data_IF_786380198123
#
_entry.id   IF_786380198123
#
_cell.length_a   1.000
_cell.length_b   1.000
_cell.length_c   1.000
_cell.angle_alpha   90.00
_cell.angle_beta   90.00
_cell.angle_gamma   90.00
#
_symmetry.space_group_name_H-M   'P 1'
#
loop_
_entity.id
_entity.type
_entity.pdbx_description
1 polymer ?
#
# COMPACT_ATOMS: atom_id res chain seq x y z
N UNK A 1 19.26 47.99 -41.87
CA UNK A 1 19.20 47.58 -41.38
C UNK A 1 18.63 46.13 -41.33
N UNK A 2 19.33 45.22 -40.91
CA UNK A 2 18.88 43.70 -40.77
C UNK A 2 18.17 43.60 -39.77
N UNK A 3 16.94 43.10 -40.14
CA UNK A 3 16.07 42.50 -38.98
C UNK A 3 16.39 40.62 -38.41
N UNK A 4 16.82 41.70 -37.40
CA UNK A 4 17.46 39.80 -36.69
C UNK A 4 15.86 39.08 -36.67
N UNK A 5 15.38 37.99 -37.04
CA UNK A 5 14.62 37.03 -36.79
C UNK A 5 15.08 36.10 -35.36
N UNK A 6 14.61 36.75 -33.99
CA UNK A 6 14.38 35.88 -32.84
C UNK A 6 14.11 34.08 -33.42
N UNK A 7 14.85 32.67 -33.64
CA UNK A 7 14.33 32.00 -33.84
C UNK A 7 13.75 31.66 -31.94
N UNK A 8 12.07 31.48 -32.63
CA UNK A 8 11.53 31.11 -30.76
C UNK A 8 11.90 29.84 -30.72
N UNK A 9 12.68 29.80 -29.64
CA UNK A 9 13.36 28.99 -28.75
C UNK A 9 12.21 27.44 -28.84
N UNK A 10 11.76 26.62 -29.64
CA UNK A 10 10.48 25.58 -30.23
C UNK A 10 10.69 24.61 -28.28
N UNK A 11 9.65 24.92 -27.85
CA UNK A 11 9.42 23.64 -27.37
C UNK A 11 9.76 22.49 -27.43
N UNK A 12 10.57 21.73 -27.04
CA UNK A 12 11.18 20.47 -27.46
C UNK A 12 10.10 19.55 -26.83
N UNK A 13 8.99 18.49 -26.95
CA UNK A 13 8.73 17.86 -25.96
C UNK A 13 9.49 16.83 -25.92
N UNK A 14 9.31 16.14 -24.74
CA UNK A 14 10.21 15.16 -23.90
C UNK A 14 9.48 13.81 -24.20
N UNK A 15 10.42 12.99 -24.49
CA UNK A 15 10.31 11.14 -24.49
C UNK A 15 10.04 10.81 -23.01
N UNK A 16 9.04 10.21 -22.64
CA UNK A 16 8.94 9.44 -21.11
C UNK A 16 8.85 8.04 -21.32
N UNK A 17 9.91 7.42 -20.59
CA UNK A 17 9.87 5.93 -20.17
C UNK A 17 8.80 6.12 -18.91
N UNK A 18 7.69 4.89 -19.21
CA UNK A 18 6.71 4.66 -17.99
C UNK A 18 7.11 3.57 -17.35
N UNK A 19 7.25 3.87 -16.16
CA UNK A 19 7.03 2.47 -15.24
C UNK A 19 5.55 2.85 -14.23
N UNK A 20 5.78 1.66 -13.47
CA UNK A 20 4.56 1.28 -12.27
C UNK A 20 5.63 1.36 -10.94
N UNK A 21 5.18 1.74 -10.25
CA UNK A 21 5.92 1.37 -8.48
C UNK A 21 4.51 0.92 -8.02
N UNK A 22 4.60 -0.12 -6.96
CA UNK A 22 3.22 -0.86 -6.26
C UNK A 22 3.88 -0.33 -4.43
N UNK A 23 2.62 -0.12 -3.64
CA UNK A 23 3.07 0.11 -2.85
C UNK A 23 2.03 -0.35 -2.12
N UNK A 24 2.61 -1.35 -1.67
CA UNK A 24 2.16 -3.21 -0.93
C UNK A 24 1.99 -2.90 0.75
N UNK A 25 1.18 -2.87 1.25
CA UNK A 25 0.56 -2.51 2.87
C UNK A 25 0.58 -4.18 3.46
N UNK A 26 0.62 -4.33 4.62
CA UNK A 26 -0.02 -5.72 5.20
C UNK A 26 -0.13 -5.32 6.87
N UNK A 27 -0.72 -5.79 7.04
CA UNK A 27 -0.41 -5.22 8.84
C UNK A 27 -0.28 -6.92 9.31
N UNK A 28 0.84 -6.65 10.67
CA UNK A 28 1.34 -7.61 11.44
C UNK A 28 0.33 -7.91 12.58
N UNK A 29 -0.23 -8.66 13.01
CA UNK A 29 -1.31 -8.45 14.31
C UNK A 29 -0.39 -8.36 15.02
N UNK A 30 0.62 -9.54 15.38
CA UNK A 30 1.05 -10.40 16.70
C UNK A 30 2.27 -8.93 17.04
N UNK A 31 2.27 -8.27 16.34
CA UNK A 31 3.59 -7.46 16.40
C UNK A 31 2.95 -5.59 16.67
N UNK A 32 1.51 -5.28 15.92
CA UNK A 32 0.45 -4.32 16.11
C UNK A 32 1.66 -3.16 14.93
N UNK A 33 2.03 -3.60 14.16
CA UNK A 33 2.71 -3.33 12.56
C UNK A 33 2.35 -2.91 11.43
N UNK A 34 2.33 -1.60 11.21
CA UNK A 34 2.22 -1.74 9.31
C UNK A 34 3.01 -2.04 8.44
N UNK A 35 2.87 -2.63 7.91
CA UNK A 35 3.78 -3.12 7.18
C UNK A 35 3.99 -2.71 5.98
N UNK A 36 5.03 -2.18 4.80
CA UNK A 36 5.28 -2.02 3.11
C UNK A 36 5.91 -3.23 2.67
N UNK A 37 5.84 -3.72 1.25
CA UNK A 37 6.68 -4.92 1.11
C UNK A 37 7.74 -3.82 0.25
N UNK A 38 9.45 -4.11 0.68
CA UNK A 38 10.61 -3.29 -0.12
C UNK A 38 11.27 -4.77 -0.68
N UNK A 39 11.65 -4.30 -2.14
CA UNK A 39 12.38 -5.04 -2.73
C UNK A 39 14.16 -4.32 -3.03
N UNK A 40 14.95 -5.07 -2.79
CA UNK A 40 16.28 -4.53 -2.68
C UNK A 40 16.86 -4.41 -4.24
N UNK A 41 17.30 -3.43 -4.55
CA UNK A 41 18.18 -3.16 -6.01
C UNK A 41 19.60 -3.82 -6.35
N UNK A 42 19.54 -4.37 -7.51
CA UNK A 42 20.63 -5.07 -8.18
C UNK A 42 21.41 -4.28 -9.00
N UNK A 43 20.92 -3.52 -9.92
CA UNK A 43 21.33 -2.80 -11.10
C UNK A 43 21.57 -1.26 -10.28
N UNK A 44 22.03 -0.50 -11.65
CA UNK A 44 22.29 1.11 -11.24
C UNK A 44 20.95 1.46 -11.90
N UNK A 45 20.81 3.21 -11.68
CA UNK A 45 21.42 3.81 -10.22
C UNK A 45 20.57 3.09 -9.10
N UNK A 46 21.13 3.26 -8.25
CA UNK A 46 20.95 3.21 -6.47
C UNK A 46 21.08 1.23 -6.06
N UNK A 47 22.19 0.92 -6.46
CA UNK A 47 22.56 -0.85 -6.31
C UNK A 47 22.57 -1.38 -4.84
N UNK A 48 22.51 -1.79 -4.09
CA UNK A 48 22.03 -2.16 -2.80
C UNK A 48 20.96 -1.28 -2.09
N UNK A 49 19.99 -0.18 -2.48
CA UNK A 49 19.21 0.72 -2.12
C UNK A 49 17.94 -0.44 -2.06
N UNK A 50 16.97 -0.14 -1.00
CA UNK A 50 15.66 -0.42 -1.04
C UNK A 50 14.83 0.46 -1.87
N UNK A 51 13.98 -0.10 -2.44
CA UNK A 51 12.50 0.19 -3.23
C UNK A 51 11.61 -0.60 -3.11
N UNK A 52 10.50 0.12 -3.62
CA UNK A 52 9.31 -0.15 -3.96
C UNK A 52 9.13 -1.62 -5.25
N UNK A 53 8.61 -2.34 -4.93
CA UNK A 53 8.46 -3.64 -6.21
C UNK A 53 7.84 -2.53 -7.66
N UNK A 54 8.75 -2.07 -8.20
CA UNK A 54 8.98 -1.37 -9.69
C UNK A 54 9.05 -1.98 -10.67
N UNK A 55 8.98 -1.63 -11.71
CA UNK A 55 9.17 -1.57 -13.39
C UNK A 55 8.72 -1.19 -14.53
N UNK A 56 9.41 -1.28 -15.78
CA UNK A 56 9.23 -0.36 -16.83
C UNK A 56 8.08 -1.17 -17.52
N UNK A 57 7.22 -0.30 -18.29
CA UNK A 57 6.13 -0.73 -18.93
C UNK A 57 6.78 -1.04 -20.06
N UNK A 58 6.13 -2.44 -20.38
CA UNK A 58 6.38 -2.71 -21.92
C UNK A 58 5.73 -2.25 -22.97
N UNK A 59 6.60 -2.46 -24.20
CA UNK A 59 5.30 -2.45 -25.39
C UNK A 59 4.45 -3.29 -25.61
N UNK A 60 2.94 -2.44 -26.03
CA UNK A 60 2.08 -3.26 -25.75
C UNK A 60 1.21 -4.05 -24.46
N UNK A 61 1.92 -3.50 -23.40
CA UNK A 61 1.57 -4.10 -22.12
C UNK A 61 0.67 -2.69 -21.48
N UNK A 62 -0.29 -3.19 -20.75
CA UNK A 62 -0.78 -2.19 -20.00
C UNK A 62 -0.62 -1.45 -18.57
N UNK A 63 -1.04 -0.82 -17.78
CA UNK A 63 -0.13 0.22 -16.34
C UNK A 63 -0.04 -1.46 -15.39
N UNK A 64 -1.85 -1.62 -15.66
CA UNK A 64 -2.09 -2.86 -14.47
C UNK A 64 -1.35 -3.90 -14.74
N UNK A 65 -1.07 -4.64 -15.93
CA UNK A 65 -0.51 -5.76 -16.44
C UNK A 65 0.78 -5.78 -15.51
N UNK A 66 1.84 -4.50 -16.08
CA UNK A 66 2.86 -3.94 -15.28
C UNK A 66 3.86 -4.12 -14.13
N UNK A 67 2.05 -3.96 -13.42
CA UNK A 67 2.12 -3.88 -11.89
C UNK A 67 2.19 -5.01 -11.40
N UNK A 68 1.12 -5.95 -12.23
CA UNK A 68 0.78 -7.27 -11.36
C UNK A 68 1.80 -7.89 -12.02
N UNK A 69 2.46 -8.18 -13.28
CA UNK A 69 3.57 -8.97 -13.24
C UNK A 69 4.86 -8.41 -12.37
N UNK A 70 5.36 -7.51 -11.91
CA UNK A 70 6.36 -7.58 -11.15
C UNK A 70 6.10 -7.96 -9.63
N UNK A 71 4.73 -7.81 -9.35
CA UNK A 71 4.10 -7.90 -8.00
C UNK A 71 4.07 -9.95 -7.96
N UNK A 72 4.04 -10.64 -8.99
CA UNK A 72 3.98 -11.85 -9.38
C UNK A 72 5.23 -12.60 -9.08
N UNK A 73 6.08 -11.95 -9.44
CA UNK A 73 7.59 -12.00 -9.50
C UNK A 73 7.71 -12.21 -7.78
N UNK A 74 8.08 -11.51 -7.15
CA UNK A 74 7.91 -10.92 -5.62
C UNK A 74 7.45 -11.70 -4.69
N UNK A 75 5.51 -11.52 -4.86
CA UNK A 75 4.96 -12.36 -3.61
C UNK A 75 3.57 -13.18 -4.59
N UNK A 76 3.37 -13.99 -3.85
CA UNK A 76 2.10 -15.10 -4.34
C UNK A 76 0.84 -14.55 -2.91
N UNK A 77 0.36 -13.60 -3.76
CA UNK A 77 -1.15 -13.06 -2.80
C UNK A 77 -1.95 -13.69 -4.01
N UNK A 78 -3.30 -14.40 -3.13
CA UNK A 78 -4.92 -14.61 -3.57
C UNK A 78 -5.59 -13.28 -3.38
N UNK A 79 -6.33 -12.89 -4.53
CA UNK A 79 -7.12 -11.91 -4.87
C UNK A 79 -6.46 -10.52 -4.70
N UNK A 80 -5.64 -10.49 -5.49
CA UNK A 80 -4.67 -9.27 -5.54
C UNK A 80 -5.50 -7.89 -6.10
N UNK A 81 -6.15 -7.10 -5.15
CA UNK A 81 -6.88 -5.75 -6.05
C UNK A 81 -5.36 -4.87 -6.09
N UNK A 82 -5.37 -3.96 -6.83
CA UNK A 82 -4.22 -2.97 -7.04
C UNK A 82 -5.23 -1.34 -7.14
N UNK A 83 -5.25 -0.61 -6.29
CA UNK A 83 -5.34 0.53 -6.92
C UNK A 83 -4.89 1.62 -7.39
N UNK A 84 -5.10 2.53 -8.50
CA UNK A 84 -4.20 3.35 -8.69
C UNK A 84 -4.22 4.39 -7.91
N UNK A 85 -2.86 4.85 -7.37
CA UNK A 85 -2.49 5.94 -6.86
C UNK A 85 -2.29 7.30 -6.52
N UNK A 86 -1.10 7.90 -8.13
CA UNK A 86 -0.68 8.58 -8.40
C UNK A 86 0.13 8.55 -9.25
N UNK A 87 0.31 9.49 -10.08
CA UNK A 87 1.27 9.29 -11.09
C UNK A 87 2.84 10.80 -10.60
N UNK A 88 3.69 10.25 -10.62
CA UNK A 88 4.96 10.87 -10.01
C UNK A 88 6.24 10.91 -11.08
N UNK A 89 6.02 12.67 -11.65
CA UNK A 89 6.64 12.65 -13.30
C UNK A 89 7.23 13.95 -13.05
N UNK A 90 8.13 14.58 -11.63
CA UNK A 90 8.80 15.60 -11.24
C UNK A 90 10.00 15.42 -12.37
N UNK A 91 10.33 16.55 -12.19
CA UNK A 91 11.70 16.95 -13.67
C UNK A 91 13.16 16.38 -12.28
N UNK A 92 13.56 15.10 -12.50
CA UNK A 92 15.03 14.93 -11.70
C UNK A 92 14.87 13.51 -11.04
N UNK A 93 13.05 13.06 -11.07
CA UNK A 93 12.96 12.09 -10.16
C UNK A 93 13.93 10.78 -10.36
N UNK A 94 14.44 10.73 -11.07
CA UNK A 94 15.41 10.20 -12.00
C UNK A 94 16.27 10.53 -12.19
N UNK A 95 17.76 9.94 -11.55
CA UNK A 95 19.34 10.60 -11.73
C UNK A 95 19.91 10.21 -13.56
N UNK A 96 18.96 9.10 -14.07
CA UNK A 96 18.98 8.79 -15.54
C UNK A 96 18.26 9.75 -16.53
N UNK A 97 18.08 10.49 -16.39
CA UNK A 97 17.24 11.50 -16.90
C UNK A 97 18.64 13.01 -17.14
N UNK A 98 19.46 12.86 -16.69
CA UNK A 98 21.04 13.87 -16.72
C UNK A 98 21.65 13.29 -17.22
N UNK A 99 21.84 11.84 -17.50
CA UNK A 99 22.65 10.99 -18.01
C UNK A 99 22.22 10.29 -19.56
N UNK A 100 20.86 10.34 -19.81
CA UNK A 100 20.33 9.66 -20.99
C UNK A 100 19.67 10.63 -21.86
N UNK A 101 19.05 11.62 -21.06
CA UNK A 101 17.94 12.66 -21.54
C UNK A 101 16.73 12.46 -21.62
N UNK A 102 16.17 11.06 -21.18
CA UNK A 102 15.14 10.58 -21.20
C UNK A 102 14.44 11.09 -19.74
N UNK A 103 12.94 11.36 -19.91
CA UNK A 103 11.90 11.58 -18.87
C UNK A 103 11.57 10.35 -17.85
N UNK A 104 11.45 10.12 -16.88
CA UNK A 104 10.47 8.99 -16.61
C UNK A 104 9.58 9.70 -15.74
N UNK A 105 8.57 8.44 -15.89
CA UNK A 105 7.20 8.81 -15.16
C UNK A 105 6.82 7.79 -14.20
N UNK A 106 6.59 7.11 -12.82
CA UNK A 106 5.95 6.49 -12.23
C UNK A 106 4.24 6.48 -12.55
N UNK A 107 3.40 5.59 -12.83
CA UNK A 107 2.01 5.32 -12.61
C UNK A 107 2.07 4.57 -11.41
N UNK A 108 2.12 4.83 -9.90
CA UNK A 108 2.25 3.91 -8.71
C UNK A 108 0.43 3.32 -8.24
N UNK A 109 0.75 2.17 -8.07
CA UNK A 109 -0.75 1.74 -7.12
C UNK A 109 -0.39 1.22 -5.94
N UNK A 110 -1.45 1.18 -5.20
CA UNK A 110 -1.42 0.22 -3.66
C UNK A 110 -2.48 -0.99 -3.52
N UNK A 111 -2.05 -1.63 -2.52
CA UNK A 111 -2.55 -2.60 -1.83
C UNK A 111 -2.54 -2.81 -0.65
N UNK A 112 -3.65 -3.34 0.59
CA UNK A 112 -3.80 -3.88 1.66
C UNK A 112 -4.16 -5.23 1.12
N UNK A 113 -3.17 -5.94 1.92
CA UNK A 113 -2.80 -7.48 1.41
C UNK A 113 -3.20 -8.39 3.31
N UNK A 114 -3.11 -9.65 3.32
CA UNK A 114 -3.61 -10.52 4.54
C UNK A 114 -1.94 -10.35 4.49
N UNK A 115 -0.99 -10.41 5.68
CA UNK A 115 0.45 -10.93 5.95
C UNK A 115 0.37 -12.57 5.37
N UNK A 116 -0.68 -13.27 6.27
CA UNK A 116 -0.32 -14.73 6.48
C UNK A 116 -0.97 -15.47 4.99
N UNK A 117 -1.54 -14.61 3.74
CA UNK A 117 -1.78 -14.65 2.47
C UNK A 117 -0.74 -14.46 1.61
N UNK A 118 0.15 -13.36 2.08
CA UNK A 118 1.08 -12.85 1.27
C UNK A 118 2.53 -13.96 1.28
N UNK A 119 2.54 -14.88 0.16
CA UNK A 119 4.06 -15.36 0.35
C UNK A 119 5.00 -14.88 -0.56
N UNK A 120 5.92 -14.67 0.06
CA UNK A 120 7.32 -13.97 -0.17
C UNK A 120 7.62 -14.87 -1.63
N UNK A 121 8.13 -14.63 -2.79
CA UNK A 121 8.82 -15.61 -3.59
C UNK A 121 10.18 -15.25 -3.61
N UNK A 122 11.19 -16.42 -3.30
CA UNK A 122 12.44 -16.81 -2.76
C UNK A 122 13.00 -16.13 -1.56
N UNK A 123 12.74 -16.49 -0.27
CA UNK A 123 13.66 -16.10 0.43
C UNK A 123 13.21 -15.21 1.40
N UNK A 124 11.85 -15.27 1.90
CA UNK A 124 11.75 -13.96 2.86
C UNK A 124 11.79 -13.65 4.48
N UNK A 125 12.13 -13.07 4.50
CA UNK A 125 12.47 -12.45 6.07
C UNK A 125 11.39 -11.10 6.27
N UNK A 126 10.60 -11.36 7.39
CA UNK A 126 9.94 -9.70 8.32
C UNK A 126 11.42 -9.06 8.52
N UNK A 127 11.83 -7.80 8.43
CA UNK A 127 12.88 -7.33 8.61
C UNK A 127 12.65 -6.66 10.68
N UNK A 128 13.88 -7.02 11.41
CA UNK A 128 13.87 -7.12 12.31
C UNK A 128 14.37 -8.34 13.16
N UNK A 129 14.42 -9.53 12.80
CA UNK A 129 14.56 -11.10 12.78
C UNK A 129 16.49 -11.01 12.53
N UNK A 130 17.00 -10.43 11.66
CA UNK A 130 18.07 -10.47 11.46
C UNK A 130 19.01 -11.51 10.47
N UNK A 131 17.90 -11.72 9.49
CA UNK A 131 18.54 -12.57 8.64
C UNK A 131 17.84 -11.57 7.22
N UNK A 132 19.07 -11.45 6.27
CA UNK A 132 19.12 -10.83 5.56
C UNK A 132 19.04 -12.91 4.47
N UNK A 133 17.69 -12.93 3.51
CA UNK A 133 18.06 -13.45 2.57
C UNK A 133 17.11 -12.98 1.68
N UNK A 134 17.77 -12.90 0.20
CA UNK A 134 17.72 -12.62 -1.01
C UNK A 134 16.09 -11.25 -1.36
N UNK A 135 16.71 -10.07 -1.22
CA UNK A 135 16.31 -8.73 -1.64
C UNK A 135 14.98 -8.60 -1.24
N UNK A 136 13.75 -9.07 -0.93
CA UNK A 136 12.61 -8.81 -0.50
C UNK A 136 12.49 -9.06 0.73
N UNK A 137 11.48 -8.10 1.39
CA UNK A 137 11.39 -7.97 3.11
C UNK A 137 10.13 -7.02 3.48
N UNK A 138 9.10 -7.35 4.20
CA UNK A 138 8.15 -6.70 4.89
C UNK A 138 9.33 -5.64 6.05
N UNK A 139 9.04 -4.53 5.78
CA UNK A 139 9.63 -3.61 6.52
C UNK A 139 8.57 -2.96 7.11
N UNK A 140 8.50 -2.63 8.54
CA UNK A 140 7.52 -1.65 9.46
C UNK A 140 8.02 -0.51 8.88
N UNK A 141 6.63 0.24 8.53
CA UNK A 141 5.98 1.67 8.01
C UNK A 141 7.36 2.71 8.32
N UNK A 142 7.36 2.48 9.61
CA UNK A 142 8.17 3.63 10.97
C UNK A 142 9.61 3.19 10.57
N UNK A 143 9.95 2.06 10.34
CA UNK A 143 11.80 1.72 10.38
C UNK A 143 12.42 1.68 8.43
N UNK A 144 11.39 2.25 7.61
CA UNK A 144 11.53 2.19 6.12
C UNK A 144 13.04 3.03 5.99
N UNK A 145 14.19 2.55 5.32
CA UNK A 145 15.41 3.15 5.53
C UNK A 145 14.94 4.18 4.06
N UNK A 146 16.16 4.95 3.87
CA UNK A 146 15.92 6.07 2.44
C UNK A 146 15.79 4.80 1.29
N UNK A 147 14.93 5.49 0.86
CA UNK A 147 14.60 4.45 -0.23
C UNK A 147 15.08 5.27 -1.60
N UNK A 148 15.77 3.91 -2.72
CA UNK A 148 16.16 4.52 -3.94
C UNK A 148 14.73 5.65 -4.90
N UNK A 149 14.96 6.52 -5.40
CA UNK A 149 14.46 7.64 -6.22
C UNK A 149 13.49 8.63 -5.07
N UNK A 150 12.85 8.82 -5.85
CA UNK A 150 11.53 9.50 -5.13
C UNK A 150 10.70 8.53 -4.08
N UNK A 151 11.27 7.07 -3.89
CA UNK A 151 9.69 6.19 -3.77
C UNK A 151 9.69 6.31 -1.94
N UNK A 152 10.03 7.44 -1.38
CA UNK A 152 10.15 7.10 0.30
C UNK A 152 8.62 8.47 -0.16
N UNK A 153 8.37 9.35 -1.20
CA UNK A 153 7.05 9.91 -1.27
C UNK A 153 6.22 9.51 -1.77
N UNK A 154 6.74 8.90 -2.96
CA UNK A 154 5.72 7.92 -3.11
C UNK A 154 4.76 6.46 -1.93
N UNK A 155 5.77 6.24 -1.03
CA UNK A 155 4.79 5.46 -0.06
C UNK A 155 4.36 6.33 1.18
N UNK A 156 4.67 7.81 1.12
CA UNK A 156 4.26 8.46 1.99
C UNK A 156 3.09 8.51 1.49
N UNK A 157 2.81 9.27 -0.18
CA UNK A 157 1.64 9.06 -0.52
C UNK A 157 0.64 7.86 -0.83
N UNK A 158 0.94 6.79 -0.58
CA UNK A 158 0.52 6.03 -0.27
C UNK A 158 -0.37 5.58 0.95
N UNK A 159 0.67 5.40 2.18
CA UNK A 159 0.48 5.42 3.12
C UNK A 159 -1.01 6.51 3.85
N UNK A 160 -0.91 7.73 3.24
CA UNK A 160 -2.05 8.64 3.26
C UNK A 160 -3.07 8.46 2.53
N UNK A 161 -3.46 7.71 1.82
CA UNK A 161 -4.11 7.39 0.77
C UNK A 161 -5.17 5.85 1.66
N UNK A 162 -4.12 5.19 1.97
CA UNK A 162 -4.37 4.14 3.03
C UNK A 162 -5.37 4.74 4.12
N UNK A 163 -4.98 5.49 5.04
CA UNK A 163 -5.51 6.30 5.88
C UNK A 163 -6.87 6.75 5.86
N UNK A 164 -6.93 7.76 4.62
CA UNK A 164 -8.10 7.87 4.69
C UNK A 164 -9.20 7.32 3.97
N UNK A 165 -8.69 6.25 3.04
CA UNK A 165 -9.55 5.08 2.77
C UNK A 165 -10.15 4.35 3.74
N UNK A 166 -9.60 4.24 4.53
CA UNK A 166 -10.29 3.84 6.28
C UNK A 166 -11.53 4.61 6.72
N UNK A 167 -11.55 5.59 6.48
CA UNK A 167 -12.98 6.35 6.90
C UNK A 167 -13.68 6.40 5.99
N UNK A 168 -13.69 5.85 4.83
CA UNK A 168 -15.04 6.03 3.92
C UNK A 168 -15.21 4.53 2.74
N UNK A 169 -14.14 3.68 3.24
CA UNK A 169 -14.44 2.04 2.37
C UNK A 169 -13.86 0.95 3.23
N UNK A 170 -14.57 -0.19 2.63
CA UNK A 170 -14.36 -1.35 3.92
C UNK A 170 -13.03 -1.80 3.38
N UNK A 171 -12.21 -1.52 3.03
CA UNK A 171 -10.63 -1.79 2.98
C UNK A 171 -10.09 -2.38 4.16
N UNK A 172 -10.26 -2.51 5.62
CA UNK A 172 -10.11 -2.85 6.92
C UNK A 172 -10.47 -4.47 6.55
N UNK A 173 -11.83 -4.50 5.61
CA UNK A 173 -12.17 -6.15 5.67
C UNK A 173 -11.54 -7.05 5.01
N UNK A 174 -10.75 -6.64 4.09
CA UNK A 174 -10.08 -7.31 3.25
C UNK A 174 -8.62 -8.02 4.00
N UNK A 175 -8.29 -7.55 4.76
CA UNK A 175 -7.18 -8.00 5.89
C UNK A 175 -7.33 -8.99 6.75
N UNK A 176 -8.79 -8.83 7.58
CA UNK A 176 -9.63 -9.29 8.65
C UNK A 176 -9.72 -11.04 7.95
N UNK A 177 -9.65 -12.06 8.83
CA UNK A 177 -10.36 -13.33 9.06
C UNK A 177 -11.96 -12.99 8.38
N UNK A 178 -12.59 -14.05 7.70
CA UNK A 178 -13.78 -13.97 7.79
C UNK A 178 -14.74 -13.81 8.57
N UNK A 179 -14.57 -14.03 9.74
CA UNK A 179 -14.50 -14.47 11.24
C UNK A 179 -13.71 -13.42 12.11
N UNK A 180 -13.76 -12.30 12.76
CA UNK A 180 -13.41 -11.21 13.56
C UNK A 180 -14.30 -10.78 14.53
N UNK A 181 -13.20 -10.35 15.48
CA UNK A 181 -13.68 -9.94 17.03
C UNK A 181 -13.94 -8.34 16.52
N UNK A 182 -14.51 -7.34 17.33
CA UNK A 182 -14.56 -5.59 17.04
C UNK A 182 -13.19 -5.26 17.67
N UNK A 183 -12.76 -6.32 18.76
CA UNK A 183 -11.13 -5.84 19.14
C UNK A 183 -10.06 -6.26 17.90
N UNK A 184 -10.16 -7.23 17.28
CA UNK A 184 -9.61 -7.04 16.44
C UNK A 184 -9.25 -5.96 15.13
N UNK A 185 -10.91 -5.71 14.77
CA UNK A 185 -10.84 -4.86 13.66
C UNK A 185 -10.30 -3.30 14.72
N UNK A 186 -10.63 -3.22 16.15
CA UNK A 186 -10.23 -1.83 16.46
C UNK A 186 -8.51 -1.99 16.32
N UNK A 187 -7.93 -2.98 16.47
CA UNK A 187 -6.43 -2.85 16.82
C UNK A 187 -6.27 -2.10 14.90
N UNK A 188 -6.66 -3.42 13.94
CA UNK A 188 -6.07 -2.53 13.16
C UNK A 188 -6.49 -1.52 12.99
N UNK A 189 -7.50 -1.02 13.45
CA UNK A 189 -7.94 0.79 13.25
C UNK A 189 -6.81 1.43 13.49
N UNK A 190 -6.24 1.23 14.99
CA UNK A 190 -5.47 1.83 15.46
C UNK A 190 -3.59 1.87 15.30
N UNK A 191 -3.20 0.40 14.71
CA UNK A 191 -2.44 0.16 13.89
C UNK A 191 -1.71 1.06 12.55
N UNK A 192 -3.03 1.24 11.80
CA UNK A 192 -3.06 2.00 10.82
C UNK A 192 -2.66 3.39 11.28
N UNK A 193 -4.17 3.87 12.11
CA UNK A 193 -3.98 5.55 12.20
C UNK A 193 -3.44 5.89 13.14
N UNK A 194 -2.67 5.22 14.35
CA UNK A 194 -2.18 5.51 15.17
C UNK A 194 -2.85 5.77 16.58
N UNK A 195 -2.13 6.08 17.70
CA UNK A 195 -2.81 5.93 19.09
C UNK A 195 -3.63 6.98 19.71
N UNK A 196 -4.06 8.41 18.72
CA UNK A 196 -4.50 9.31 18.55
C UNK A 196 -6.19 8.91 18.04
N UNK A 197 -6.31 7.63 17.75
CA UNK A 197 -7.64 7.09 16.80
C UNK A 197 -8.48 7.07 18.63
N UNK A 198 -9.86 6.94 17.97
CA UNK A 198 -11.33 6.74 18.91
C UNK A 198 -10.71 6.21 19.93
N UNK A 199 -11.25 6.46 21.11
CA UNK A 199 -11.22 5.45 22.30
C UNK A 199 -12.09 3.99 21.73
N UNK A 200 -11.46 2.99 22.36
CA UNK A 200 -12.55 1.38 21.96
C UNK A 200 -14.11 1.10 22.45
N UNK A 201 -14.58 2.22 22.66
CA UNK A 201 -16.05 2.17 23.38
C UNK A 201 -16.84 3.12 22.42
N UNK A 202 -16.35 4.23 22.12
CA UNK A 202 -16.97 5.18 21.14
C UNK A 202 -16.63 4.21 19.42
N UNK A 203 -15.73 3.56 19.63
CA UNK A 203 -15.61 3.01 18.00
C UNK A 203 -16.60 1.68 17.76
N UNK A 204 -16.54 1.11 19.16
CA UNK A 204 -17.75 0.14 19.05
C UNK A 204 -18.55 0.29 19.15
N UNK A 205 -19.30 1.83 19.68
CA UNK A 205 -20.81 1.96 19.52
C UNK A 205 -21.55 2.20 18.15
N UNK A 206 -20.14 3.42 17.87
CA UNK A 206 -20.76 4.00 16.26
C UNK A 206 -20.31 3.08 15.21
N UNK A 207 -19.55 2.10 15.31
CA UNK A 207 -19.66 0.93 13.84
C UNK A 207 -20.57 -0.22 14.10
N UNK A 208 -21.40 -0.36 15.30
CA UNK A 208 -22.04 -1.19 15.46
C UNK A 208 -23.67 -0.79 15.04
N UNK A 209 -23.73 0.89 15.30
CA UNK A 209 -24.90 1.83 14.56
C UNK A 209 -24.59 1.50 13.37
N UNK A 210 -23.86 1.49 12.27
CA UNK A 210 -23.87 1.37 11.06
C UNK A 210 -24.59 0.29 10.43
N UNK A 211 -24.27 -1.02 11.05
CA UNK A 211 -25.33 -1.82 10.77
C UNK A 211 -25.25 -3.06 9.55
N UNK A 212 -23.71 -2.97 9.60
CA UNK A 212 -23.07 -3.65 8.39
C UNK A 212 -22.07 -4.77 9.10
N UNK A 213 -22.41 -5.31 10.01
CA UNK A 213 -21.74 -6.17 10.87
C UNK A 213 -22.94 -6.85 11.20
N UNK A 214 -23.18 -8.45 11.05
CA UNK A 214 -23.79 -9.71 11.17
C UNK A 214 -23.04 -10.60 12.51
N UNK A 215 -23.38 -10.15 13.69
CA UNK A 215 -23.40 -10.78 14.57
C UNK A 215 -23.59 -12.39 14.42
N UNK A 216 -22.54 -13.18 14.66
CA UNK A 216 -22.76 -14.53 14.41
C UNK A 216 -23.68 -15.73 15.50
N UNK A 217 -23.49 -14.76 16.72
CA UNK A 217 -24.09 -15.20 17.85
C UNK A 217 -22.70 -16.53 18.42
N UNK A 218 -21.66 -16.35 17.83
CA UNK A 218 -20.41 -17.41 18.46
C UNK A 218 -19.94 -16.49 18.89
N UNK A 219 -18.94 -17.03 20.08
CA UNK A 219 -18.22 -16.64 21.18
C UNK A 219 -16.85 -17.31 20.71
N UNK A 220 -15.73 -16.12 21.41
CA UNK A 220 -14.38 -17.04 21.13
C UNK A 220 -13.89 -16.55 22.56
N UNK A 221 -13.06 -16.78 23.34
CA UNK A 221 -12.07 -17.07 24.43
C UNK A 221 -10.68 -16.78 24.33
N UNK A 222 -10.31 -15.60 24.23
CA UNK A 222 -8.59 -15.79 24.20
C UNK A 222 -7.96 -15.05 25.55
N UNK A 223 -7.74 -16.34 25.83
CA UNK A 223 -6.89 -16.08 27.39
C UNK A 223 -7.93 -16.05 28.77
N UNK A 224 -7.83 -15.40 29.67
CA UNK A 224 -8.61 -15.53 31.09
C UNK A 224 -9.82 -14.21 30.92
N UNK A 225 -9.65 -13.37 29.65
CA UNK A 225 -11.04 -12.58 29.69
C UNK A 225 -12.40 -12.83 29.07
N UNK A 226 -13.59 -11.82 29.32
CA UNK A 226 -14.90 -12.55 28.77
C UNK A 226 -14.89 -12.86 27.58
N UNK A 227 -15.45 -13.79 27.02
CA UNK A 227 -15.81 -13.96 25.40
C UNK A 227 -16.41 -13.22 24.63
N UNK A 228 -15.57 -12.79 23.37
CA UNK A 228 -15.51 -11.95 22.62
C UNK A 228 -16.92 -12.46 21.81
N UNK A 229 -17.58 -11.58 20.54
CA UNK A 229 -18.37 -12.37 19.80
C UNK A 229 -18.07 -11.76 18.95
N UNK A 230 -18.14 -12.86 17.54
CA UNK A 230 -17.66 -13.08 16.47
C UNK A 230 -18.42 -12.04 15.79
N UNK A 231 -18.27 -11.63 14.78
CA UNK A 231 -18.72 -10.71 13.83
C UNK A 231 -18.47 -11.27 12.13
N UNK A 232 -19.18 -10.86 11.36
CA UNK A 232 -18.94 -10.92 9.78
C UNK A 232 -19.31 -9.88 8.79
N UNK A 233 -18.47 -9.36 8.29
CA UNK A 233 -18.60 -7.94 7.13
C UNK A 233 -19.65 -8.47 6.67
N UNK A 234 -20.59 -7.53 6.33
CA UNK A 234 -21.96 -7.54 5.53
C UNK A 234 -21.82 -6.63 4.20
N UNK A 235 -21.01 -6.98 2.83
CA UNK A 235 -20.92 -5.97 1.59
C UNK A 235 -22.47 -5.42 0.91
N UNK A 236 -23.72 -6.11 1.54
CA UNK A 236 -24.48 -5.84 0.63
C UNK A 236 -25.67 -4.45 2.07
N UNK A 237 -25.63 -4.59 2.79
CA UNK A 237 -25.56 -3.93 4.10
C UNK A 237 -24.48 -2.55 3.97
N UNK A 238 -23.33 -2.58 3.41
CA UNK A 238 -22.84 -1.70 3.57
C UNK A 238 -22.61 -0.83 2.46
N UNK A 239 -23.03 -1.18 1.27
CA UNK A 239 -23.23 -1.03 -0.17
C UNK A 239 -23.95 0.63 -0.41
N UNK A 240 -24.85 0.89 0.75
CA UNK A 240 -25.66 2.18 1.26
C UNK A 240 -24.54 3.37 1.40
N UNK A 241 -23.61 2.85 2.20
CA UNK A 241 -22.72 3.42 2.73
C UNK A 241 -21.10 3.88 2.29
N UNK A 242 -20.94 3.34 0.69
CA UNK A 242 -20.06 3.23 -0.14
C UNK A 242 -19.49 4.49 -0.58
N UNK A 243 -18.63 5.20 -0.48
CA UNK A 243 -18.41 6.41 -0.34
C UNK A 243 -18.66 7.58 0.39
N UNK A 244 -19.20 7.03 1.61
CA UNK A 244 -19.29 7.98 2.64
C UNK A 244 -18.62 7.99 4.13
N UNK A 245 -18.73 9.43 4.31
CA UNK A 245 -17.42 9.14 5.54
C UNK A 245 -18.14 7.92 6.79
N UNK A 246 -17.52 7.27 7.49
CA UNK A 246 -18.14 6.32 8.59
C UNK A 246 -17.48 6.93 9.96
N UNK A 247 -18.62 7.81 10.28
CA UNK A 247 -18.13 8.78 11.66
C UNK A 247 -17.91 7.63 12.55
N UNK A 248 -17.28 6.90 12.67
CA UNK A 248 -16.49 6.91 13.65
C UNK A 248 -14.82 6.94 13.81
N UNK A 249 -14.25 7.65 13.30
CA UNK A 249 -12.91 7.80 12.73
C UNK A 249 -12.97 9.11 13.72
#
# INVERSE_FOLDING_TARGET
MARGTKKSEGCSLADFKVGVDNVIFSVDTLQNRLLVLLVMRHDEPFIDFWTLPGTLVRHGESLENAAYRILSEKIRVKNLYLEQLYTFGQPGRDPREFTRGDRYLSVSYFALVRLEEAELIAGSVVAGAGHRVSGIAWYPVEQVPKLAFDHNQILEYGYRRLRNKLEYSPVAFEVLPELFTLSDLYQLYTTILGDNFSDYSNFRARLLKLGFLCDTGVKVSRGAGRPASLYRFDPEAFAPLKDKPLVFI
#
